data_IF_557482948576
#
_entry.id   IF_557482948576
#
_cell.length_a   1.000
_cell.length_b   1.000
_cell.length_c   1.000
_cell.angle_alpha   90.00
_cell.angle_beta   90.00
_cell.angle_gamma   90.00
#
_symmetry.space_group_name_H-M   'P 1'
#
loop_
_entity.id
_entity.type
_entity.pdbx_description
1 polymer ?
#
# COMPACT_ATOMS: atom_id res chain seq x y z
N UNK A 1 3.81 -4.61 2.04
CA UNK A 1 3.16 -4.18 1.38
C UNK A 1 3.88 -2.83 1.24
N UNK A 2 5.33 -2.13 1.92
CA UNK A 2 5.54 -1.15 2.30
C UNK A 2 6.96 -0.69 1.38
N UNK A 3 6.87 -2.31 0.47
CA UNK A 3 8.79 -2.24 -0.13
C UNK A 3 8.47 -1.14 -1.59
N UNK A 4 9.96 -0.39 -0.93
CA UNK A 4 9.75 0.87 -2.18
C UNK A 4 10.77 0.42 -3.48
N UNK A 5 11.42 -0.94 -3.20
CA UNK A 5 12.34 -1.63 -4.30
C UNK A 5 11.97 -2.25 -5.13
N UNK A 6 11.10 -3.52 -4.41
CA UNK A 6 10.64 -4.53 -5.27
C UNK A 6 9.02 -4.00 -5.29
N UNK A 7 8.49 -3.32 -5.84
CA UNK A 7 6.82 -3.35 -5.84
C UNK A 7 6.23 -3.99 -5.47
N UNK A 8 5.40 -4.34 -4.49
CA UNK A 8 4.45 -5.72 -4.03
C UNK A 8 3.59 -5.72 -4.63
N UNK A 9 2.97 -4.87 -5.52
CA UNK A 9 1.48 -5.00 -6.54
C UNK A 9 1.87 -6.02 -7.26
N UNK A 10 3.02 -6.06 -8.00
CA UNK A 10 3.76 -7.63 -8.93
C UNK A 10 3.03 -8.86 -8.25
N UNK A 11 3.24 -8.93 -7.22
CA UNK A 11 3.10 -9.98 -6.82
C UNK A 11 1.04 -10.55 -6.64
N UNK A 12 0.69 -9.17 -6.28
CA UNK A 12 -0.96 -9.60 -6.49
C UNK A 12 -1.75 -10.40 -7.22
N UNK A 13 -1.42 -9.71 -8.64
CA UNK A 13 -1.70 -10.61 -9.73
C UNK A 13 -0.82 -11.62 -10.14
N UNK A 14 -0.03 -12.06 -9.74
CA UNK A 14 0.88 -13.03 -10.54
C UNK A 14 0.11 -14.46 -9.35
N UNK A 15 0.03 -14.07 -7.95
CA UNK A 15 -0.71 -15.21 -7.15
C UNK A 15 -1.87 -15.65 -7.71
N UNK A 16 -2.55 -14.53 -7.99
CA UNK A 16 -3.71 -14.56 -7.99
C UNK A 16 -4.15 -15.98 -9.37
N UNK A 17 -3.10 -15.13 -10.59
CA UNK A 17 -3.04 -15.76 -11.52
C UNK A 17 -2.61 -17.78 -11.47
N UNK A 18 -2.00 -17.69 -10.52
CA UNK A 18 -1.53 -19.09 -10.28
C UNK A 18 -2.51 -19.62 -10.18
N UNK A 19 -3.73 -19.43 -8.91
CA UNK A 19 -4.66 -19.88 -8.76
C UNK A 19 -5.98 -20.27 -9.67
N UNK A 20 -5.91 -18.70 -9.90
CA UNK A 20 -7.27 -19.20 -11.29
C UNK A 20 -6.82 -20.06 -12.23
N UNK A 21 -5.11 -20.43 -12.18
CA UNK A 21 -4.90 -21.68 -13.43
C UNK A 21 -4.79 -22.46 -12.81
N UNK A 22 -5.08 -23.43 -11.43
CA UNK A 22 -5.54 -24.12 -10.55
C UNK A 22 -3.56 -24.75 -10.41
N UNK A 23 -3.01 -23.78 -10.10
CA UNK A 23 -1.67 -24.05 -9.55
C UNK A 23 -1.85 -23.47 -8.21
N UNK A 24 -1.09 -24.75 -7.39
CA UNK A 24 -1.00 -24.37 -5.76
C UNK A 24 -0.41 -23.30 -5.72
N UNK A 25 -0.22 -22.67 -5.04
CA UNK A 25 0.30 -21.16 -4.17
C UNK A 25 -0.33 -20.76 -3.35
N UNK A 26 0.78 -20.42 -2.24
CA UNK A 26 0.40 -19.57 -0.96
C UNK A 26 1.08 -18.34 -0.99
N UNK A 27 0.82 -17.18 -0.44
CA UNK A 27 0.95 -16.03 -0.30
C UNK A 27 1.20 -15.56 1.31
N UNK A 28 2.01 -14.66 1.00
CA UNK A 28 2.63 -13.84 2.72
C UNK A 28 2.22 -12.54 2.49
N UNK A 29 1.94 -11.83 2.59
CA UNK A 29 1.80 -9.97 2.64
C UNK A 29 1.40 -9.22 4.14
N UNK A 30 3.32 -9.17 4.44
CA UNK A 30 2.94 -8.56 5.78
C UNK A 30 3.35 -7.23 5.41
N UNK A 31 3.40 -6.08 6.46
CA UNK A 31 3.71 -4.69 6.19
C UNK A 31 5.19 -4.23 6.30
N UNK A 32 5.99 -5.01 5.85
CA UNK A 32 7.35 -5.01 5.74
C UNK A 32 7.84 -3.99 4.81
N UNK A 33 9.30 -3.20 4.85
CA UNK A 33 9.59 -2.62 4.02
C UNK A 33 10.97 -3.54 2.87
N UNK A 34 11.43 -2.94 2.27
CA UNK A 34 12.85 -4.04 1.40
C UNK A 34 13.77 -4.32 2.46
N UNK A 35 12.92 -5.87 3.51
CA UNK A 35 13.53 -6.77 4.45
C UNK A 35 12.74 -7.78 4.33
N UNK A 36 13.46 -8.58 5.18
CA UNK A 36 12.93 -9.94 5.51
C UNK A 36 12.12 -9.63 6.43
N UNK A 37 11.20 -10.56 6.75
CA UNK A 37 10.16 -11.02 7.82
C UNK A 37 10.42 -11.01 9.26
N UNK A 38 11.74 -11.36 9.57
CA UNK A 38 12.37 -11.75 10.57
C UNK A 38 12.81 -10.60 11.10
N UNK A 39 13.45 -9.77 10.22
CA UNK A 39 14.26 -8.46 10.42
C UNK A 39 13.69 -7.19 11.37
N UNK A 40 13.24 -7.21 12.60
CA UNK A 40 12.65 -5.95 13.21
C UNK A 40 13.67 -4.72 13.44
N UNK A 41 14.72 -5.07 13.49
CA UNK A 41 15.67 -3.95 13.58
C UNK A 41 16.34 -3.28 12.61
N UNK A 42 16.22 -4.18 10.98
CA UNK A 42 16.15 -2.92 9.73
C UNK A 42 15.24 -2.17 9.36
N UNK A 43 14.15 -2.04 10.46
CA UNK A 43 12.88 -0.97 10.12
C UNK A 43 12.87 0.31 10.83
N UNK A 44 13.69 0.15 11.92
CA UNK A 44 13.77 1.43 13.09
C UNK A 44 14.86 2.45 12.17
N UNK A 45 15.80 2.21 11.11
CA UNK A 45 16.52 3.20 10.65
C UNK A 45 15.58 4.30 10.22
N UNK A 46 14.41 3.90 9.42
CA UNK A 46 13.25 5.27 8.80
C UNK A 46 12.54 5.55 9.85
N UNK A 47 12.85 5.50 11.18
CA UNK A 47 11.70 6.14 12.48
C UNK A 47 11.77 7.96 12.33
N UNK A 48 10.24 8.00 12.02
CA UNK A 48 9.96 9.25 11.61
C UNK A 48 9.81 9.64 10.30
N UNK A 49 9.10 8.40 9.25
CA UNK A 49 8.37 8.43 8.31
C UNK A 49 6.80 7.84 8.99
N UNK A 50 6.60 7.61 9.71
CA UNK A 50 5.17 6.51 10.28
C UNK A 50 4.97 5.89 9.29
N UNK A 51 5.19 4.70 8.79
CA UNK A 51 5.06 3.95 8.02
C UNK A 51 4.49 2.95 8.90
N UNK A 52 3.40 2.10 8.43
CA UNK A 52 2.71 0.80 9.32
C UNK A 52 2.99 0.30 10.23
N UNK A 53 4.49 -0.21 9.76
CA UNK A 53 5.62 -1.55 10.54
C UNK A 53 6.14 -0.37 11.70
N UNK A 54 6.11 0.64 11.69
CA UNK A 54 6.95 1.33 12.89
C UNK A 54 6.25 1.98 14.02
N UNK A 55 4.67 1.73 13.34
CA UNK A 55 4.13 1.97 14.37
C UNK A 55 3.98 0.87 15.45
N UNK A 56 3.98 -0.06 14.66
CA UNK A 56 3.34 -1.69 15.83
C UNK A 56 4.76 -2.54 15.14
N UNK A 57 6.35 -2.42 16.21
CA UNK A 57 7.34 -3.65 16.18
C UNK A 57 7.19 -5.55 16.08
N UNK A 58 6.06 -5.46 16.70
CA UNK A 58 5.33 -6.67 16.50
C UNK A 58 5.03 -7.46 15.64
N UNK A 59 5.32 -6.82 14.34
CA UNK A 59 4.90 -6.99 13.37
C UNK A 59 5.66 -8.29 12.41
N UNK A 60 6.41 -8.95 13.11
CA UNK A 60 7.80 -9.62 12.21
C UNK A 60 7.03 -11.00 12.50
N UNK A 61 7.07 -12.06 11.28
CA UNK A 61 7.05 -13.20 10.89
C UNK A 61 8.42 -13.94 11.16
N UNK A 62 8.78 -14.43 12.57
CA UNK A 62 9.86 -15.70 12.70
C UNK A 62 9.65 -16.82 12.33
N UNK A 63 8.58 -17.39 11.85
CA UNK A 63 8.64 -18.71 11.30
C UNK A 63 7.83 -18.33 9.92
N UNK A 64 8.62 -17.57 9.10
CA UNK A 64 8.91 -17.38 7.85
C UNK A 64 9.89 -18.53 7.12
N UNK A 65 10.54 -18.49 7.27
CA UNK A 65 11.42 -19.86 6.98
C UNK A 65 11.32 -21.24 7.36
N UNK A 66 10.33 -21.45 8.64
CA UNK A 66 9.57 -22.74 8.76
C UNK A 66 8.19 -23.21 7.51
N UNK A 67 7.76 -22.01 7.22
CA UNK A 67 6.89 -21.99 6.37
C UNK A 67 7.33 -22.04 5.09
N UNK A 68 8.69 -21.94 4.45
CA UNK A 68 8.90 -21.98 3.59
C UNK A 68 9.60 -23.40 3.14
N UNK A 69 10.49 -23.78 4.20
CA UNK A 69 11.01 -25.13 4.34
C UNK A 69 10.01 -26.17 4.46
N UNK A 70 8.83 -25.88 4.93
CA UNK A 70 7.51 -26.83 5.11
C UNK A 70 7.22 -27.22 3.66
N UNK A 71 6.96 -26.13 3.05
CA UNK A 71 6.58 -25.82 1.64
C UNK A 71 7.74 -26.60 0.37
N UNK A 72 8.96 -26.82 0.46
CA UNK A 72 9.85 -27.23 0.19
C UNK A 72 9.82 -29.23 0.10
N UNK A 73 9.57 -29.00 2.01
CA UNK A 73 9.60 -30.28 1.98
C UNK A 73 8.93 -31.45 1.20
N UNK A 74 7.52 -30.72 1.35
CA UNK A 74 6.49 -31.18 0.76
C UNK A 74 6.39 -31.25 -0.85
N UNK A 75 6.75 -30.10 -1.37
CA UNK A 75 7.02 -29.84 -3.21
C UNK A 75 8.28 -30.92 -3.76
N UNK A 76 9.30 -30.74 -2.84
CA UNK A 76 10.46 -31.21 -3.66
C UNK A 76 10.77 -32.25 -3.15
N UNK A 77 11.15 -33.17 -1.66
CA UNK A 77 10.80 -33.80 -0.76
C UNK A 77 10.02 -35.10 -0.86
N UNK A 78 8.56 -34.50 -0.86
CA UNK A 78 7.42 -35.45 -0.65
C UNK A 78 7.30 -36.07 1.03
N UNK A 79 7.90 -35.08 1.64
CA UNK A 79 7.51 -35.28 2.79
C UNK A 79 7.13 -34.17 3.86
N UNK A 80 6.61 -34.84 4.85
CA UNK A 80 5.57 -33.59 5.87
C UNK A 80 4.26 -33.69 5.68
N UNK A 81 3.19 -32.47 5.92
CA UNK A 81 2.16 -32.22 6.04
C UNK A 81 2.12 -31.46 4.37
N UNK A 82 0.85 -31.41 3.47
CA UNK A 82 0.42 -30.47 2.53
C UNK A 82 0.46 -28.98 2.97
N UNK A 83 1.40 -28.19 3.18
CA UNK A 83 1.07 -26.62 3.36
C UNK A 83 -0.25 -26.29 3.12
N UNK A 84 -0.76 -24.83 3.76
CA UNK A 84 -2.35 -24.40 3.61
C UNK A 84 -2.12 -23.98 1.94
N UNK A 85 -3.03 -23.90 1.05
CA UNK A 85 -2.78 -22.70 -0.01
C UNK A 85 -3.44 -21.32 0.25
N UNK A 86 -3.44 -21.28 1.43
CA UNK A 86 -4.33 -19.64 1.45
C UNK A 86 -3.41 -18.43 1.45
N UNK A 87 -3.63 -17.26 1.55
CA UNK A 87 -2.93 -15.89 1.25
C UNK A 87 -3.06 -15.65 2.80
N UNK A 88 -1.88 -15.23 3.72
CA UNK A 88 -1.75 -14.41 5.08
C UNK A 88 -1.55 -13.16 4.52
N UNK A 89 -2.64 -12.42 4.88
CA UNK A 89 -2.22 -10.83 4.99
C UNK A 89 -2.12 -10.08 6.63
N UNK A 90 -1.36 -9.13 6.40
CA UNK A 90 -1.35 -8.74 7.77
C UNK A 90 -1.78 -7.45 7.40
N UNK A 91 -2.24 -6.78 8.60
CA UNK A 91 -3.22 -5.41 8.83
C UNK A 91 -1.97 -3.97 9.35
N UNK A 92 -2.15 -3.00 9.33
CA UNK A 92 -1.50 -1.99 9.49
C UNK A 92 -1.37 -2.08 11.11
N UNK A 93 -2.26 -2.77 11.61
CA UNK A 93 -2.33 -2.90 13.13
C UNK A 93 -1.64 -4.13 13.90
N UNK A 94 -1.31 -4.65 12.89
CA UNK A 94 0.11 -6.23 13.20
C UNK A 94 -1.08 -7.22 13.30
N UNK A 95 -2.40 -7.02 13.37
CA UNK A 95 -3.64 -8.29 13.33
C UNK A 95 -3.04 -9.12 11.70
N UNK A 96 -3.22 -10.23 11.99
CA UNK A 96 -3.03 -11.34 10.75
C UNK A 96 -4.27 -11.73 10.41
N UNK A 97 -4.30 -11.98 9.44
CA UNK A 97 -5.71 -13.18 8.83
C UNK A 97 -5.42 -14.15 7.77
N UNK A 98 -6.42 -14.99 7.33
CA UNK A 98 -6.49 -15.52 5.85
C UNK A 98 -7.28 -15.93 5.26
N UNK A 99 -7.10 -15.59 3.92
CA UNK A 99 -7.90 -15.99 2.63
C UNK A 99 -7.77 -16.33 1.90
N UNK A 100 -8.86 -16.80 1.07
CA UNK A 100 -8.70 -17.88 -0.26
C UNK A 100 -7.91 -16.96 -1.33
N UNK A 101 -7.63 -15.96 -1.43
CA UNK A 101 -7.07 -15.17 -2.28
C UNK A 101 -6.77 -13.50 -1.80
N UNK A 102 -5.89 -12.92 -2.76
CA UNK A 102 -5.76 -11.24 -2.01
C UNK A 102 -5.91 -10.60 -3.26
N UNK A 103 -6.47 -9.15 -3.74
CA UNK A 103 -7.55 -9.24 -2.74
C UNK A 103 -8.68 -10.09 -2.50
N UNK A 104 -9.08 -10.23 -1.53
CA UNK A 104 -10.17 -11.33 -1.32
C UNK A 104 -11.50 -10.77 -2.19
N UNK A 105 -12.45 -11.69 -2.35
CA UNK A 105 -13.54 -11.66 -2.09
C UNK A 105 -14.79 -10.95 -1.96
N UNK A 106 -15.98 -10.51 -2.74
CA UNK A 106 -17.05 -9.79 -2.23
C UNK A 106 -16.60 -8.28 -1.15
N UNK A 107 -15.63 -7.06 -1.67
CA UNK A 107 -15.20 -5.84 -1.36
C UNK A 107 -16.41 -5.25 -1.42
N UNK A 108 -16.54 -4.05 -0.83
CA UNK A 108 -17.29 -2.92 -1.26
C UNK A 108 -16.35 -1.44 -1.85
N UNK A 109 -16.83 -0.84 -2.56
CA UNK A 109 -15.54 0.35 -2.94
C UNK A 109 -16.24 1.32 -2.61
N UNK A 110 -15.73 2.27 -2.13
CA UNK A 110 -16.01 3.43 -1.28
C UNK A 110 -15.11 4.71 -2.79
N UNK A 111 -16.15 5.61 -2.90
CA UNK A 111 -15.43 7.01 -3.89
C UNK A 111 -15.15 7.91 -3.44
N UNK A 112 -14.01 8.49 -2.66
CA UNK A 112 -13.95 10.12 -2.50
C UNK A 112 -13.38 11.21 -3.44
N UNK A 113 -14.62 11.92 -3.89
CA UNK A 113 -14.05 13.43 -4.93
C UNK A 113 -12.64 13.92 -4.69
N UNK A 114 -11.93 14.26 -5.34
CA UNK A 114 -10.91 15.65 -4.67
C UNK A 114 -11.77 16.51 -5.07
N UNK A 115 -11.71 17.46 -4.01
CA UNK A 115 -12.01 18.83 -3.66
C UNK A 115 -14.07 18.67 -3.35
N UNK A 116 -14.50 17.36 -3.16
CA UNK A 116 -15.54 16.60 -2.43
C UNK A 116 -15.50 16.29 -0.97
N UNK A 117 -15.83 15.09 -1.39
CA UNK A 117 -15.76 14.31 -0.16
C UNK A 117 -13.79 14.20 0.29
N UNK A 118 -13.14 14.53 -0.27
CA UNK A 118 -11.45 14.86 0.52
C UNK A 118 -11.48 16.24 -0.19
N UNK A 119 -11.39 17.12 1.11
CA UNK A 119 -11.57 18.54 1.04
C UNK A 119 -10.50 18.79 0.27
N UNK A 120 -9.63 20.05 -0.04
CA UNK A 120 -7.98 20.41 -0.58
C UNK A 120 -7.66 21.34 0.69
N UNK A 121 -7.00 20.71 1.54
CA UNK A 121 -6.19 21.85 2.67
C UNK A 121 -5.60 22.52 2.74
N UNK A 122 -4.27 21.97 1.79
CA UNK A 122 -2.96 23.20 1.21
C UNK A 122 -3.28 24.29 0.20
N UNK A 123 -4.78 24.59 -0.51
CA UNK A 123 -5.08 25.23 -1.00
C UNK A 123 -4.44 25.87 -2.29
N UNK A 124 -3.58 24.94 -2.63
CA UNK A 124 -2.95 24.50 -4.42
C UNK A 124 -3.78 23.30 -4.81
N UNK A 125 -3.93 23.30 -6.10
CA UNK A 125 -4.34 22.15 -7.02
C UNK A 125 -2.68 21.76 -8.10
N UNK A 126 -1.68 22.48 -8.14
CA UNK A 126 -0.73 22.58 -8.70
C UNK A 126 0.62 21.52 -8.00
N UNK A 127 1.09 20.91 -8.47
CA UNK A 127 2.62 19.83 -7.96
C UNK A 127 3.57 20.99 -8.93
N UNK A 128 4.84 20.89 -8.38
CA UNK A 128 5.82 21.40 -9.17
C UNK A 128 6.37 20.65 -9.47
N UNK A 129 6.92 20.59 -10.07
CA UNK A 129 8.65 19.70 -10.78
C UNK A 129 9.50 19.81 -9.82
N UNK A 130 9.91 18.55 -9.44
CA UNK A 130 11.00 18.08 -8.15
C UNK A 130 10.34 18.81 -6.68
N UNK A 131 8.82 19.23 -6.79
CA UNK A 131 9.01 19.57 -5.51
C UNK A 131 8.34 17.84 -4.62
N UNK A 132 8.17 18.39 -3.05
CA UNK A 132 7.95 17.41 -2.14
C UNK A 132 6.37 18.11 -1.63
N UNK A 133 6.06 18.93 -2.21
CA UNK A 133 4.82 19.71 -2.21
C UNK A 133 4.03 20.15 -3.12
N UNK A 134 2.57 19.60 -3.20
CA UNK A 134 1.64 19.72 -4.19
C UNK A 134 0.11 19.67 -3.09
N UNK A 135 -1.40 19.22 -4.02
CA UNK A 135 -2.16 19.28 -3.40
C UNK A 135 -2.28 18.32 -2.03
N UNK A 136 -3.07 18.75 -0.67
CA UNK A 136 -3.28 18.03 0.20
C UNK A 136 -4.59 17.64 0.32
N UNK A 137 -5.34 16.73 0.13
CA UNK A 137 -6.24 16.33 0.07
C UNK A 137 -6.94 15.41 1.63
N UNK A 138 -7.78 15.96 2.20
CA UNK A 138 -8.48 15.23 3.70
C UNK A 138 -9.83 14.83 3.36
N UNK A 139 -10.61 13.24 3.85
CA UNK A 139 -11.62 13.34 4.05
C UNK A 139 -12.14 13.94 5.22
N UNK A 140 -13.40 13.61 5.27
CA UNK A 140 -14.02 13.57 6.46
C UNK A 140 -13.81 12.59 7.54
N UNK A 141 -13.91 12.75 8.98
CA UNK A 141 -13.57 11.66 10.12
C UNK A 141 -14.92 10.10 10.09
N UNK A 142 -14.31 9.34 9.77
CA UNK A 142 -14.98 8.18 9.48
C UNK A 142 -15.93 7.78 11.05
N UNK A 143 -17.40 8.50 10.46
CA UNK A 143 -17.82 7.45 11.97
C UNK A 143 -17.52 6.00 12.48
N UNK A 144 -17.80 5.13 11.65
CA UNK A 144 -17.59 4.06 12.09
C UNK A 144 -15.79 3.39 11.76
N UNK A 145 -15.40 1.98 12.28
CA UNK A 145 -14.42 1.82 11.90
C UNK A 145 -14.26 1.14 10.20
N UNK A 146 -13.59 1.71 9.34
CA UNK A 146 -13.05 1.39 8.31
C UNK A 146 -11.60 0.14 8.01
N UNK A 147 -12.29 -0.81 7.05
CA UNK A 147 -11.07 -1.71 6.98
C UNK A 147 -10.56 -2.09 5.47
N UNK A 148 -9.66 -0.94 4.71
CA UNK A 148 -9.03 -0.94 3.34
C UNK A 148 -8.23 -2.52 3.41
N UNK A 149 -8.54 -3.16 2.35
CA UNK A 149 -7.84 -4.32 2.01
C UNK A 149 -7.92 -4.45 0.32
N UNK A 150 -6.69 -3.87 -0.32
CA UNK A 150 -6.77 -4.12 -1.50
C UNK A 150 -5.32 -3.43 -2.51
N UNK A 151 -5.83 -2.74 -3.69
CA UNK A 151 -4.70 -2.06 -4.42
C UNK A 151 -5.68 -0.71 -5.03
N UNK A 152 -5.93 -0.06 -3.60
CA UNK A 152 -6.58 1.48 -4.00
C UNK A 152 -5.94 2.12 -5.17
N UNK A 153 -7.24 2.69 -5.82
CA UNK A 153 -7.04 3.13 -7.12
C UNK A 153 -7.28 5.25 -7.15
N UNK A 154 -6.30 5.81 -7.64
CA UNK A 154 -6.13 7.21 -7.59
C UNK A 154 -6.66 7.51 -9.39
N UNK A 155 -7.85 7.87 -9.76
CA UNK A 155 -8.27 8.47 -10.75
C UNK A 155 -8.05 10.25 -10.54
N UNK A 156 -7.24 10.32 -11.87
CA UNK A 156 -6.94 12.23 -11.59
C UNK A 156 -6.95 12.66 -13.23
N UNK A 157 -7.91 13.69 -13.20
CA UNK A 157 -7.62 15.29 -14.22
C UNK A 157 -6.54 15.84 -13.98
N UNK A 158 -5.73 15.28 -15.06
CA UNK A 158 -4.43 16.60 -15.09
C UNK A 158 -4.26 17.32 -15.97
N UNK A 159 -3.62 17.88 -16.31
CA UNK A 159 -2.86 18.68 -17.69
C UNK A 159 -1.24 19.30 -16.99
N UNK A 160 -0.70 19.09 -17.94
CA UNK A 160 0.85 18.93 -18.01
C UNK A 160 1.35 20.65 -19.10
N UNK A 161 2.52 21.48 -18.04
CA UNK A 161 2.98 22.08 -18.94
C UNK A 161 4.12 21.69 -20.31
N UNK A 162 4.55 20.72 -19.90
CA UNK A 162 5.29 19.37 -21.09
C UNK A 162 4.87 18.41 -21.99
N UNK A 163 5.41 17.61 -22.37
CA UNK A 163 5.23 16.08 -23.00
C UNK A 163 5.37 14.90 -21.76
N UNK A 164 5.65 15.51 -20.12
CA UNK A 164 5.96 14.40 -19.88
C UNK A 164 5.42 15.21 -18.08
N UNK A 165 5.84 14.10 -17.25
CA UNK A 165 5.49 14.55 -15.69
C UNK A 165 5.18 13.15 -14.75
N UNK A 166 4.86 13.74 -13.53
CA UNK A 166 5.12 12.71 -12.80
C UNK A 166 3.99 12.76 -11.66
N UNK A 167 3.18 11.86 -11.14
CA UNK A 167 2.81 12.13 -9.79
C UNK A 167 3.47 10.93 -8.37
N UNK A 168 3.81 10.97 -7.36
CA UNK A 168 3.57 10.43 -6.33
C UNK A 168 2.44 10.98 -5.36
N UNK A 169 2.19 10.12 -4.75
CA UNK A 169 0.73 10.08 -4.24
C UNK A 169 0.63 9.15 -2.70
N UNK A 170 0.56 9.67 -2.03
CA UNK A 170 0.71 9.79 -0.66
C UNK A 170 -0.42 9.21 0.30
N UNK A 171 -0.46 8.17 0.93
CA UNK A 171 -1.96 7.85 1.43
C UNK A 171 -1.69 7.69 3.07
N UNK A 172 -2.13 7.97 4.19
CA UNK A 172 -1.88 8.29 5.36
C UNK A 172 -3.21 8.12 6.33
N UNK A 173 -3.44 7.53 7.25
CA UNK A 173 -4.55 7.19 8.16
C UNK A 173 -4.37 8.25 9.11
N UNK A 174 -4.93 9.39 9.30
CA UNK A 174 -4.83 10.45 10.69
C UNK A 174 -5.43 10.58 11.30
N UNK A 175 -4.88 10.41 12.57
CA UNK A 175 -5.87 10.72 14.12
C UNK A 175 -6.56 12.21 13.86
N UNK A 176 -7.67 12.43 14.75
CA UNK A 176 -7.86 13.84 15.24
C UNK A 176 -6.97 14.87 15.96
N UNK A 177 -5.96 14.06 16.40
CA UNK A 177 -4.70 14.66 16.96
C UNK A 177 -3.53 15.67 15.75
N UNK A 178 -3.80 14.72 14.49
CA UNK A 178 -2.64 15.25 13.73
C UNK A 178 -1.76 14.30 13.61
N UNK A 179 -1.59 13.72 13.87
CA UNK A 179 -0.68 12.33 14.47
C UNK A 179 -1.11 11.46 12.84
N UNK A 180 -0.23 10.91 11.52
CA UNK A 180 -0.43 10.49 10.86
C UNK A 180 0.24 9.46 10.31
N UNK A 181 -0.22 8.63 9.80
CA UNK A 181 0.83 7.02 9.59
C UNK A 181 0.52 6.91 8.34
N UNK A 182 2.02 6.61 7.38
CA UNK A 182 1.73 6.16 6.03
C UNK A 182 1.16 4.40 6.23
N UNK A 183 0.26 4.80 5.06
CA UNK A 183 -0.67 3.26 5.03
C UNK A 183 -0.53 2.69 3.47
N UNK A 184 -0.07 3.79 2.51
CA UNK A 184 0.38 3.32 1.41
C UNK A 184 0.78 4.77 0.24
N UNK A 185 1.52 4.38 -0.87
CA UNK A 185 1.56 5.18 -2.00
C UNK A 185 1.52 4.33 -3.32
N UNK A 186 1.25 5.51 -4.22
CA UNK A 186 1.76 4.96 -5.44
C UNK A 186 2.53 5.80 -6.29
N UNK A 187 3.13 5.70 -7.29
CA UNK A 187 4.12 6.83 -8.19
C UNK A 187 3.40 6.39 -9.64
N UNK A 188 3.58 7.77 -10.51
CA UNK A 188 3.19 7.14 -12.12
C UNK A 188 4.11 8.15 -13.09
N UNK A 189 4.47 7.63 -13.72
CA UNK A 189 4.78 8.50 -14.65
C UNK A 189 3.95 8.93 -15.57
N UNK A 190 3.48 10.22 -15.88
CA UNK A 190 2.31 10.45 -16.55
C UNK A 190 2.25 9.87 -17.92
N UNK A 191 3.21 9.58 -18.62
CA UNK A 191 3.72 9.02 -20.45
C UNK A 191 2.98 6.95 -20.03
N UNK A 192 2.72 7.23 -18.97
CA UNK A 192 2.01 5.91 -18.98
C UNK A 192 0.41 5.96 -18.55
N UNK A 193 0.39 7.04 -18.46
CA UNK A 193 -1.27 6.91 -17.99
C UNK A 193 -2.72 6.56 -18.25
N UNK A 194 -2.03 5.81 -20.04
CA UNK A 194 -3.09 4.75 -20.48
C UNK A 194 -3.09 3.57 -20.20
N UNK A 195 -2.15 3.31 -18.90
CA UNK A 195 -1.85 1.73 -18.62
C UNK A 195 -0.71 0.78 -19.07
N UNK A 196 -0.25 -0.13 -18.36
CA UNK A 196 1.08 -0.84 -19.35
C UNK A 196 2.12 0.26 -18.69
N UNK A 197 3.23 -0.48 -19.26
CA UNK A 197 4.82 -0.10 -18.21
C UNK A 197 5.54 -0.28 -19.92
N UNK A 198 5.41 -0.31 -21.18
CA UNK A 198 6.28 -0.59 -21.78
C UNK A 198 6.04 0.41 -23.13
N UNK A 199 4.49 1.07 -23.13
CA UNK A 199 4.42 1.99 -24.33
C UNK A 199 4.31 3.23 -23.84
N UNK A 200 5.41 4.40 -24.07
CA UNK A 200 4.62 5.42 -23.63
C UNK A 200 4.31 6.94 -24.58
N UNK A 201 3.22 7.37 -24.23
CA UNK A 201 2.51 8.42 -24.68
C UNK A 201 2.49 9.61 -24.38
N UNK A 202 3.10 10.39 -25.26
CA UNK A 202 3.26 11.87 -25.12
C UNK A 202 2.41 12.70 -24.66
N UNK A 203 2.38 13.53 -23.61
CA UNK A 203 0.91 14.14 -23.23
C UNK A 203 1.10 15.47 -23.98
N UNK A 204 -0.55 15.61 -24.05
CA UNK A 204 -0.36 16.96 -25.10
C UNK A 204 -0.84 17.86 -23.84
N UNK A 205 0.12 19.23 -24.35
CA UNK A 205 0.07 19.88 -23.55
C UNK A 205 -0.90 20.92 -23.41
N UNK A 206 -1.01 21.18 -21.92
CA UNK A 206 -2.31 21.91 -21.64
C UNK A 206 -3.42 21.26 -21.70
N UNK A 207 -3.51 19.94 -22.34
CA UNK A 207 -4.89 19.36 -22.39
C UNK A 207 -5.08 18.71 -21.39
N UNK A 208 -6.26 18.50 -20.85
CA UNK A 208 -6.55 16.97 -19.71
C UNK A 208 -6.54 16.13 -20.37
N UNK A 209 -5.88 15.10 -19.20
CA UNK A 209 -5.94 13.85 -19.12
C UNK A 209 -6.58 12.97 -17.89
N UNK A 210 -6.73 12.20 -18.30
CA UNK A 210 -6.87 11.18 -16.55
C UNK A 210 -6.04 10.07 -16.43
N UNK A 211 -5.62 10.44 -15.45
CA UNK A 211 -4.98 9.26 -15.30
C UNK A 211 -5.23 8.45 -13.91
N UNK A 212 -4.99 7.20 -14.33
CA UNK A 212 -5.48 6.32 -13.35
C UNK A 212 -4.07 5.60 -12.74
N UNK A 213 -4.13 5.68 -11.30
CA UNK A 213 -3.03 5.37 -10.65
C UNK A 213 -3.38 4.14 -9.72
N UNK A 214 -2.65 3.06 -9.72
CA UNK A 214 -2.90 1.82 -8.40
C UNK A 214 -1.99 2.12 -7.62
N UNK A 215 -2.23 2.01 -5.94
CA UNK A 215 -1.58 2.18 -5.31
C UNK A 215 -0.71 0.99 -5.00
N UNK A 216 0.04 0.70 -4.23
CA UNK A 216 0.95 -0.42 -3.82
C UNK A 216 -0.36 -1.34 -2.93
N UNK A 217 -0.35 -2.74 -3.18
CA UNK A 217 -1.05 -3.49 -2.25
C UNK A 217 -1.20 -3.21 -0.45
N UNK A 218 -2.36 -2.85 0.10
CA UNK A 218 -2.29 -2.64 1.27
C UNK A 218 -3.62 -2.96 2.15
N UNK A 219 -3.15 -3.01 3.56
CA UNK A 219 -4.42 -3.76 4.25
C UNK A 219 -4.17 -2.79 5.83
N UNK A 220 -5.33 -1.85 5.51
CA UNK A 220 -5.17 -0.59 6.95
C UNK A 220 -6.36 -0.82 7.49
N UNK A 221 -6.71 -0.75 9.07
CA UNK A 221 -7.32 -0.50 9.66
C UNK A 221 -7.64 0.77 9.69
N UNK A 222 -8.77 1.69 9.32
CA UNK A 222 -9.21 3.11 10.05
C UNK A 222 -9.68 3.20 10.44
N UNK A 223 -8.94 3.92 12.26
CA UNK A 223 -10.28 3.92 13.27
C UNK A 223 -11.22 4.75 13.19
N UNK A 224 -12.68 4.95 14.00
CA UNK A 224 -13.58 5.69 14.44
C UNK A 224 -12.90 6.78 14.36
N UNK A 225 -13.13 8.20 14.43
CA UNK A 225 -12.45 9.69 14.61
C UNK A 225 -11.21 9.60 13.85
N UNK A 226 -10.69 8.86 13.23
CA UNK A 226 -9.73 9.16 12.01
C UNK A 226 -9.74 9.66 10.63
N UNK A 227 -9.42 9.88 9.53
CA UNK A 227 -9.66 10.75 8.65
C UNK A 227 -7.66 10.33 7.91
N UNK A 228 -8.80 10.04 6.24
CA UNK A 228 -7.64 9.92 5.48
C UNK A 228 -6.72 11.08 4.75
N UNK A 229 -6.09 11.13 4.38
CA UNK A 229 -5.20 12.11 4.02
C UNK A 229 -3.62 11.87 2.75
N UNK A 230 -4.59 12.16 1.46
CA UNK A 230 -3.73 11.77 0.35
C UNK A 230 -2.72 12.92 -0.09
N UNK A 231 -1.55 12.91 -0.10
CA UNK A 231 -0.99 14.50 -0.53
C UNK A 231 -0.20 13.77 -1.83
N UNK A 232 -0.26 14.88 -2.91
CA UNK A 232 0.39 14.65 -3.72
C UNK A 232 1.67 15.57 -4.26
N UNK A 233 2.89 14.96 -4.79
CA UNK A 233 3.81 15.50 -5.20
C UNK A 233 4.71 14.98 -6.65
N UNK A 234 5.66 15.84 -7.01
CA UNK A 234 6.67 15.17 -8.35
C UNK A 234 7.15 13.87 -8.02
N UNK A 235 7.37 13.83 -6.66
CA UNK A 235 8.34 12.46 -6.29
C UNK A 235 8.20 12.10 -4.80
N UNK A 236 8.88 11.18 -4.24
CA UNK A 236 8.69 10.74 -2.84
C UNK A 236 9.81 10.70 -2.56
N UNK A 237 10.54 9.91 -1.40
CA UNK A 237 11.69 10.13 -0.28
C UNK A 237 12.42 8.81 -1.62
N UNK A 238 12.11 8.12 -1.80
CA UNK A 238 12.80 6.55 -2.16
C UNK A 238 12.67 6.68 -4.40
N UNK A 239 11.86 7.69 -4.75
CA UNK A 239 12.19 7.61 -6.02
C UNK A 239 12.60 8.68 -6.72
N UNK A 240 13.00 8.47 -7.49
CA UNK A 240 13.51 9.44 -8.16
C UNK A 240 12.57 10.08 -9.21
N UNK A 241 13.00 11.40 -9.44
CA UNK A 241 12.12 12.32 -10.05
C UNK A 241 11.88 11.54 -11.82
N UNK A 242 10.92 11.74 -12.28
CA UNK A 242 10.63 11.61 -13.93
C UNK A 242 12.06 12.09 -15.08
N UNK A 243 12.54 11.66 -16.05
CA UNK A 243 13.68 12.27 -16.99
C UNK A 243 12.67 13.44 -17.43
N UNK A 244 11.37 13.54 -17.45
CA UNK A 244 10.68 14.80 -18.08
C UNK A 244 9.50 15.24 -16.91
N UNK A 245 10.29 16.34 -16.69
CA UNK A 245 9.86 17.29 -15.52
C UNK A 245 8.77 17.97 -16.18
N UNK A 246 8.00 18.20 -15.30
CA UNK A 246 6.65 19.39 -15.56
C UNK A 246 5.61 19.83 -14.37
N UNK A 247 4.88 20.99 -14.68
CA UNK A 247 4.18 21.43 -13.59
C UNK A 247 2.97 20.66 -13.81
N UNK A 248 2.59 19.87 -12.75
CA UNK A 248 0.96 19.01 -13.33
C UNK A 248 0.06 19.74 -12.74
N UNK A 249 -1.33 19.99 -12.99
CA UNK A 249 -1.97 21.10 -12.64
C UNK A 249 -3.52 20.10 -12.43
N UNK A 250 -3.70 19.56 -11.20
CA UNK A 250 -5.03 18.40 -10.86
C UNK A 250 -6.35 19.32 -11.20
N UNK A 251 -7.15 18.78 -11.40
CA UNK A 251 -8.56 19.17 -11.73
C UNK A 251 -9.40 18.28 -10.78
N UNK A 252 -9.72 19.27 -9.90
CA UNK A 252 -10.52 18.84 -8.82
C UNK A 252 -12.15 18.38 -9.05
N UNK A 253 -13.21 17.61 -8.56
CA UNK A 253 -14.41 17.01 -9.54
C UNK A 253 -14.35 15.45 -9.18
N UNK A 254 -15.93 15.23 -9.58
CA UNK A 254 -16.34 13.60 -9.72
C UNK A 254 -15.57 12.97 -10.60
N UNK A 255 -14.69 13.30 -11.41
CA UNK A 255 -13.23 12.81 -12.29
C UNK A 255 -12.09 12.73 -11.29
N UNK A 256 -11.91 12.79 -10.88
CA UNK A 256 -11.21 12.90 -9.69
C UNK A 256 -11.25 12.64 -8.49
N UNK A 257 -10.82 11.07 -8.46
CA UNK A 257 -11.10 10.10 -6.84
C UNK A 257 -10.75 9.75 -6.42
N UNK A 258 -10.64 9.33 -5.48
CA UNK A 258 -9.46 8.14 -4.38
C UNK A 258 -10.90 6.83 -4.52
N UNK A 259 -10.72 5.81 -4.88
CA UNK A 259 -11.33 4.65 -5.04
C UNK A 259 -10.51 3.45 -3.76
N UNK A 260 -11.50 3.12 -2.76
CA UNK A 260 -10.81 2.43 -1.78
C UNK A 260 -11.63 1.30 -1.91
N UNK A 261 -11.36 0.01 -1.82
CA UNK A 261 -12.09 -1.64 -1.37
C UNK A 261 -11.88 -1.81 -0.11
N UNK A 262 -13.04 -1.95 0.38
CA UNK A 262 -12.81 -2.27 2.28
C UNK A 262 -13.62 -4.03 1.74
N UNK A 263 -13.10 -4.40 3.35
CA UNK A 263 -14.07 -5.47 3.56
C UNK A 263 -14.40 -5.13 5.42
N UNK A 264 -15.46 -6.11 5.32
CA UNK A 264 -16.17 -6.50 6.59
C UNK A 264 -15.00 -6.73 7.96
N UNK A 265 -15.64 -6.47 8.95
CA UNK A 265 -14.33 -7.72 9.57
C UNK A 265 -15.04 -9.00 10.43
N UNK A 266 -16.36 -8.83 10.59
CA UNK A 266 -17.31 -10.12 11.06
C UNK A 266 -17.05 -11.15 10.56
N UNK A 267 -16.27 -11.90 9.49
CA UNK A 267 -16.04 -12.95 8.96
C UNK A 267 -14.60 -13.45 8.48
N UNK A 268 -13.62 -12.52 9.08
CA UNK A 268 -12.49 -12.88 8.98
C UNK A 268 -11.48 -14.04 10.21
N UNK A 269 -11.25 -14.26 9.57
CA UNK A 269 -10.23 -15.62 10.06
C UNK A 269 -9.21 -14.71 10.46
N UNK A 270 -8.88 -14.18 11.78
CA UNK A 270 -7.54 -13.43 12.24
C UNK A 270 -7.09 -14.81 13.38
N UNK A 271 -5.43 -14.84 13.06
CA UNK A 271 -4.80 -15.96 13.79
C UNK A 271 -3.55 -14.89 14.35
N UNK A 272 -2.87 -14.96 15.55
CA UNK A 272 -1.64 -14.99 16.17
C UNK A 272 -0.31 -15.83 15.47
N UNK A 273 0.49 -15.27 14.74
CA UNK A 273 1.60 -16.30 14.29
C UNK A 273 2.07 -16.70 15.34
N UNK A 274 2.68 -18.07 14.97
CA UNK A 274 3.89 -18.65 16.50
C UNK A 274 5.15 -17.41 16.43
N UNK A 275 5.06 -17.67 17.92
CA UNK A 275 6.21 -16.70 18.18
C UNK A 275 7.48 -17.33 18.40
N UNK A 276 8.60 -16.75 17.73
CA UNK A 276 9.67 -17.52 17.74
C UNK A 276 10.58 -17.85 19.31
N UNK A 277 10.85 -19.29 19.73
CA UNK A 277 11.13 -19.56 20.65
C UNK A 277 12.74 -19.96 21.13
N UNK A 278 13.23 -19.62 19.62
CA UNK A 278 14.79 -19.48 19.40
C UNK A 278 15.21 -18.52 21.02
N UNK A 279 16.30 -18.75 21.22
CA UNK A 279 17.09 -17.36 22.13
C UNK A 279 17.14 -16.59 21.28
N UNK A 280 17.90 -16.61 20.23
CA UNK A 280 18.33 -15.06 19.21
C UNK A 280 16.99 -14.57 19.01
N UNK A 281 15.53 -15.05 19.17
CA UNK A 281 14.44 -14.43 18.43
C UNK A 281 14.16 -13.41 20.43
N UNK A 282 14.12 -14.06 21.61
CA UNK A 282 13.76 -14.07 22.57
C UNK A 282 15.10 -13.01 23.27
N UNK A 283 16.31 -12.84 22.97
CA UNK A 283 17.07 -11.72 23.07
C UNK A 283 16.69 -10.22 22.42
N UNK A 284 16.25 -10.80 21.85
CA UNK A 284 16.29 -9.73 20.60
C UNK A 284 14.44 -8.82 21.12
N UNK A 285 13.24 -9.81 21.41
CA UNK A 285 12.03 -9.03 21.98
C UNK A 285 12.15 -8.24 23.17
N UNK A 286 13.17 -8.82 24.10
CA UNK A 286 13.59 -8.53 25.62
C UNK A 286 14.49 -7.19 25.22
N UNK A 287 15.09 -6.80 23.88
CA UNK A 287 15.69 -5.10 23.71
C UNK A 287 14.54 -4.15 23.21
N UNK A 288 13.57 -4.93 22.52
CA UNK A 288 12.51 -3.62 22.47
C UNK A 288 11.43 -3.93 23.14
N UNK A 289 11.00 -4.54 24.23
CA UNK A 289 10.03 -3.94 25.30
C UNK A 289 10.88 -3.51 26.11
N UNK A 290 11.67 -3.24 26.60
CA UNK A 290 12.22 -2.22 27.19
C UNK A 290 12.58 -0.77 27.11
#
# INVERSE_FOLDING_TARGET
MHDWNVDPHMAVPVINQLKDSGIEAKGLFGQWDHDYPDRPDYHFDRSGEGRGREAYPEMVRFDWMQDLLEWFDWYLKGVGEQPGLFVEIQSNQGQWRIEDRYPPDGMESISLDLGGAMMNVAGTTTILPNGDFGPIYESEPFEEPVWISALPRLHVDVSTATVGGQIYALLEDCSEAGDCIHIGHAIMDLRYHEGGTQEQTWLPIFQTINAKMEFFAMDAQIEAGHFLRLSLASTGEDYLPASTSSIVQISEGSSSNLILDTIQEGDKLLFDPPRCTHPYCQDWLNQTVG
#
